data_IF_909465766304
#
_entry.id   IF_909465766304
#
_cell.length_a   1.000
_cell.length_b   1.000
_cell.length_c   1.000
_cell.angle_alpha   90.00
_cell.angle_beta   90.00
_cell.angle_gamma   90.00
#
_symmetry.space_group_name_H-M   'P 1'
#
loop_
_entity.id
_entity.type
_entity.pdbx_description
1 polymer ?
#
# COMPACT_ATOMS: atom_id res chain seq x y z
N UNK A 1 27.24 -21.61 -77.98
CA UNK A 1 26.32 -21.59 -77.01
C UNK A 1 26.81 -22.62 -75.40
N UNK A 2 26.98 -22.05 -74.57
CA UNK A 2 27.63 -23.11 -73.22
C UNK A 2 26.31 -22.47 -71.98
N UNK A 3 25.67 -23.79 -71.62
CA UNK A 3 24.66 -23.18 -70.57
C UNK A 3 25.10 -23.01 -69.44
N UNK A 4 25.00 -22.05 -68.76
CA UNK A 4 25.38 -21.70 -67.28
C UNK A 4 24.65 -22.38 -66.31
N UNK A 5 25.02 -23.47 -65.49
CA UNK A 5 24.96 -23.77 -64.75
C UNK A 5 24.37 -22.76 -63.50
N UNK A 6 23.36 -22.97 -62.96
CA UNK A 6 22.84 -22.10 -61.63
C UNK A 6 23.10 -23.28 -59.93
N UNK A 7 23.76 -23.05 -59.45
CA UNK A 7 23.57 -23.66 -57.91
C UNK A 7 22.79 -23.02 -57.36
N UNK A 8 21.72 -23.40 -56.53
CA UNK A 8 21.38 -22.87 -55.67
C UNK A 8 22.07 -23.08 -54.27
N UNK A 9 22.49 -21.72 -53.73
CA UNK A 9 23.25 -21.82 -52.28
C UNK A 9 21.75 -22.23 -51.18
N UNK A 10 21.68 -22.60 -50.15
CA UNK A 10 21.23 -23.48 -49.08
C UNK A 10 21.55 -22.37 -48.24
N UNK A 11 21.36 -21.61 -47.42
CA UNK A 11 21.36 -21.20 -46.40
C UNK A 11 20.80 -21.89 -45.17
N UNK A 12 21.34 -22.57 -44.55
CA UNK A 12 21.14 -23.27 -43.03
C UNK A 12 20.99 -22.34 -42.34
N UNK A 13 19.67 -21.60 -41.80
CA UNK A 13 19.65 -20.72 -40.98
C UNK A 13 19.72 -21.48 -39.20
N UNK A 14 20.62 -21.21 -38.46
CA UNK A 14 20.54 -21.65 -36.80
C UNK A 14 19.64 -21.28 -36.41
N UNK A 15 18.71 -21.23 -36.01
CA UNK A 15 17.84 -21.26 -34.90
C UNK A 15 18.56 -21.17 -33.21
N UNK A 16 19.27 -19.75 -33.29
CA UNK A 16 19.58 -19.89 -31.50
C UNK A 16 18.64 -20.37 -30.76
N UNK A 17 18.59 -21.16 -29.93
CA UNK A 17 17.21 -21.24 -28.74
C UNK A 17 17.76 -20.72 -27.66
N UNK A 18 17.97 -19.00 -27.56
CA UNK A 18 18.23 -18.65 -26.22
C UNK A 18 17.31 -19.32 -25.10
N UNK A 19 18.12 -19.67 -24.23
CA UNK A 19 17.64 -20.29 -22.45
C UNK A 19 16.71 -18.94 -22.05
N UNK A 20 15.59 -19.35 -21.68
CA UNK A 20 14.69 -18.30 -21.13
C UNK A 20 15.26 -18.65 -19.59
N UNK A 21 15.94 -17.88 -19.34
CA UNK A 21 16.25 -17.43 -18.09
C UNK A 21 15.25 -17.04 -17.22
N UNK A 22 14.52 -17.95 -16.29
CA UNK A 22 13.15 -17.82 -15.43
C UNK A 22 13.98 -16.82 -14.83
N UNK A 23 13.19 -15.35 -14.69
CA UNK A 23 13.32 -14.28 -14.11
C UNK A 23 12.73 -14.70 -12.50
N UNK A 24 13.76 -14.90 -11.58
CA UNK A 24 13.31 -15.44 -10.01
C UNK A 24 12.83 -14.01 -9.94
N UNK A 25 10.94 -13.76 -9.73
CA UNK A 25 10.61 -12.23 -8.97
C UNK A 25 11.06 -12.07 -7.97
N UNK A 26 12.19 -11.34 -7.38
CA UNK A 26 12.63 -10.70 -6.64
C UNK A 26 11.91 -9.88 -5.72
N UNK A 27 10.98 -10.52 -4.98
CA UNK A 27 10.04 -9.66 -4.21
C UNK A 27 10.51 -7.70 -4.23
N UNK A 28 9.46 -6.85 -4.63
CA UNK A 28 9.34 -5.71 -4.43
C UNK A 28 9.44 -4.86 -3.44
N UNK A 29 10.61 -4.49 -2.63
CA UNK A 29 10.96 -3.72 -1.65
C UNK A 29 10.02 -2.59 -1.68
N UNK A 30 9.47 -2.60 -0.24
CA UNK A 30 8.26 -1.39 -0.13
C UNK A 30 8.10 -1.20 1.12
N UNK A 31 7.50 -0.03 1.39
CA UNK A 31 6.51 0.43 2.68
C UNK A 31 4.71 0.42 2.49
N UNK A 32 4.16 -0.73 3.25
CA UNK A 32 2.67 -0.66 2.72
C UNK A 32 1.98 0.22 4.72
N UNK A 33 0.94 0.50 4.29
CA UNK A 33 0.05 1.65 5.61
C UNK A 33 -0.99 1.06 5.51
N UNK A 34 -1.67 0.42 6.86
CA UNK A 34 -2.77 0.30 6.63
C UNK A 34 -3.32 -0.33 7.99
N UNK A 35 -4.04 -1.03 8.09
CA UNK A 35 -4.79 -1.57 9.56
C UNK A 35 -4.29 -2.57 9.41
N UNK A 36 -3.92 -3.45 10.48
CA UNK A 36 -4.09 -4.94 10.89
C UNK A 36 -5.10 -5.77 11.29
N UNK A 37 -5.54 -6.59 10.27
CA UNK A 37 -6.90 -7.44 10.89
C UNK A 37 -6.99 -8.84 10.34
N UNK A 38 -7.79 -9.71 11.04
CA UNK A 38 -7.25 -11.03 10.84
C UNK A 38 -7.95 -11.82 9.57
N UNK A 39 -7.03 -12.40 8.83
CA UNK A 39 -7.10 -13.12 7.92
C UNK A 39 -8.87 -13.87 7.41
N UNK A 40 -9.91 -13.99 8.76
CA UNK A 40 -11.05 -14.35 8.51
C UNK A 40 -12.34 -13.37 7.90
N UNK A 41 -11.64 -11.39 7.91
CA UNK A 41 -12.14 -11.01 7.15
C UNK A 41 -12.11 -11.03 5.48
N UNK A 42 -12.80 -10.05 5.07
CA UNK A 42 -12.59 -10.09 3.45
C UNK A 42 -12.14 -8.03 3.22
N UNK A 43 -11.81 -8.02 2.03
CA UNK A 43 -11.66 -6.35 2.06
C UNK A 43 -12.45 -5.73 2.16
N UNK A 44 -14.39 -6.32 2.23
CA UNK A 44 -15.17 -5.56 1.99
C UNK A 44 -16.02 -5.26 3.23
N UNK A 45 -15.54 -6.51 4.25
CA UNK A 45 -16.06 -6.76 5.41
C UNK A 45 -15.20 -5.19 6.14
N UNK A 46 -13.77 -5.24 5.66
CA UNK A 46 -12.65 -4.64 6.23
C UNK A 46 -12.92 -2.88 5.92
N UNK A 47 -13.60 -2.50 4.83
CA UNK A 47 -13.92 -1.43 3.99
C UNK A 47 -15.20 -0.54 5.38
N UNK A 48 -16.00 -1.89 5.80
CA UNK A 48 -16.72 -1.55 6.22
C UNK A 48 -17.00 -1.65 8.05
N UNK A 49 -15.79 -1.89 7.90
CA UNK A 49 -15.00 -1.63 9.78
C UNK A 49 -16.10 -2.70 10.70
N UNK A 50 -16.04 -3.74 9.57
CA UNK A 50 -16.68 -4.92 10.96
C UNK A 50 -16.16 -5.30 11.98
N UNK A 51 -16.32 -4.82 12.73
CA UNK A 51 -16.17 -5.00 14.38
C UNK A 51 -15.53 -6.48 14.74
N UNK A 52 -15.71 -7.65 13.90
CA UNK A 52 -15.08 -8.64 14.16
C UNK A 52 -13.80 -9.05 13.64
N UNK A 53 -13.26 -8.10 12.49
CA UNK A 53 -12.19 -7.86 12.03
C UNK A 53 -10.86 -8.25 12.70
N UNK A 54 -11.53 -7.36 14.27
CA UNK A 54 -10.27 -7.10 14.73
C UNK A 54 -10.07 -7.88 16.01
N UNK A 55 -11.07 -9.36 15.99
CA UNK A 55 -11.30 -10.52 17.04
C UNK A 55 -10.69 -11.35 16.86
N UNK A 56 -10.27 -12.42 16.69
CA UNK A 56 -9.30 -13.79 16.76
C UNK A 56 -10.87 -14.77 16.79
N UNK A 57 -11.85 -14.92 16.43
CA UNK A 57 -13.04 -15.40 16.38
C UNK A 57 -12.88 -16.90 15.63
N UNK A 58 -11.60 -16.86 14.52
CA UNK A 58 -11.32 -18.16 13.96
C UNK A 58 -10.21 -18.84 14.42
N UNK A 59 -10.17 -20.06 14.87
CA UNK A 59 -9.23 -20.24 15.40
C UNK A 59 -8.12 -20.61 14.23
N UNK A 60 -7.07 -20.06 14.01
CA UNK A 60 -5.59 -19.97 13.28
C UNK A 60 -6.28 -19.40 11.99
N UNK A 61 -6.97 -18.00 12.43
CA UNK A 61 -6.75 -16.71 11.58
C UNK A 61 -5.42 -16.08 12.02
N UNK A 62 -4.53 -15.49 10.81
CA UNK A 62 -3.69 -14.62 10.84
C UNK A 62 -3.87 -13.45 10.78
N UNK A 63 -2.88 -12.22 11.03
CA UNK A 63 -3.09 -10.90 10.98
C UNK A 63 -2.74 -10.55 9.51
N UNK A 64 -3.51 -9.97 9.07
CA UNK A 64 -3.18 -9.41 7.64
C UNK A 64 -3.28 -7.80 7.33
N UNK A 65 -2.67 -6.77 6.49
CA UNK A 65 -2.77 -5.79 6.22
C UNK A 65 -3.61 -5.25 5.49
N UNK A 66 -4.85 -4.49 5.98
CA UNK A 66 -6.10 -3.91 4.68
C UNK A 66 -5.18 -2.76 4.79
N UNK A 67 -4.81 -2.52 3.45
CA UNK A 67 -4.77 -1.45 2.52
C UNK A 67 -6.00 -0.66 2.01
N UNK A 68 -6.30 0.42 2.98
CA UNK A 68 -7.64 1.22 2.61
C UNK A 68 -7.61 1.98 1.16
N UNK A 69 -6.56 2.22 0.65
CA UNK A 69 -6.00 3.15 -0.22
C UNK A 69 -6.55 2.10 -1.67
N UNK A 70 -6.03 1.13 -1.69
CA UNK A 70 -5.83 -0.27 -2.68
C UNK A 70 -7.49 -1.01 -2.29
N UNK A 71 -7.85 -0.89 -1.14
CA UNK A 71 -8.70 -1.66 -0.80
C UNK A 71 -7.93 -3.77 -1.27
N UNK A 72 -6.85 -3.88 -0.91
CA UNK A 72 -6.37 -4.78 -0.96
C UNK A 72 -6.06 -5.35 0.55
N UNK A 73 -5.99 -6.82 0.81
CA UNK A 73 -5.67 -7.29 1.96
C UNK A 73 -4.15 -8.07 1.57
N UNK A 74 -3.10 -8.21 2.49
CA UNK A 74 -1.75 -8.85 2.15
C UNK A 74 -1.47 -9.49 3.24
N UNK A 75 -1.20 -10.94 3.10
CA UNK A 75 -0.60 -11.72 3.85
C UNK A 75 0.70 -11.26 4.54
N UNK A 76 0.79 -11.17 5.74
CA UNK A 76 2.09 -11.18 6.57
C UNK A 76 3.20 -12.43 7.12
N UNK A 77 4.24 -12.22 6.68
CA UNK A 77 4.81 -13.11 6.94
C UNK A 77 6.56 -12.76 7.86
N UNK A 78 7.29 -12.90 8.74
CA UNK A 78 6.74 -14.24 9.68
C UNK A 78 5.81 -13.30 10.61
N UNK A 79 4.95 -13.97 10.95
CA UNK A 79 3.21 -13.58 11.68
C UNK A 79 4.18 -13.10 13.19
N UNK A 80 4.84 -13.92 13.74
CA UNK A 80 5.63 -13.24 15.21
C UNK A 80 5.81 -12.02 15.02
N UNK A 81 5.78 -11.27 14.23
CA UNK A 81 6.34 -9.62 14.00
C UNK A 81 4.91 -8.43 14.05
N UNK A 82 3.64 -9.46 13.88
CA UNK A 82 2.56 -8.54 13.80
C UNK A 82 1.59 -8.82 15.02
N UNK A 83 2.18 -10.53 15.93
CA UNK A 83 1.58 -10.64 16.81
C UNK A 83 1.23 -9.87 18.04
N UNK A 84 -0.44 -9.43 18.52
CA UNK A 84 -0.92 -8.36 19.50
C UNK A 84 -0.89 -7.08 18.68
N UNK A 85 -0.96 -6.92 17.41
CA UNK A 85 -1.92 -5.48 16.49
C UNK A 85 -2.53 -5.29 16.22
N UNK A 86 -3.70 -6.59 16.54
CA UNK A 86 -5.07 -6.33 15.67
C UNK A 86 -5.60 -4.59 15.92
N UNK A 87 -5.88 -4.76 15.10
CA UNK A 87 -7.00 -3.49 15.17
C UNK A 87 -5.46 -1.91 14.89
N UNK A 88 -4.57 -2.37 15.15
CA UNK A 88 -3.53 -1.34 14.68
C UNK A 88 -3.56 -0.85 12.94
N UNK A 89 -3.08 0.52 13.57
CA UNK A 89 -2.83 1.40 11.97
C UNK A 89 -1.41 1.23 11.94
N UNK A 90 -0.69 1.06 10.52
CA UNK A 90 0.78 0.69 11.19
C UNK A 90 0.78 0.71 9.89
N UNK A 91 2.15 1.02 9.47
CA UNK A 91 3.22 1.02 8.39
C UNK A 91 4.15 -0.02 8.53
N UNK A 92 3.85 -1.56 7.02
CA UNK A 92 4.90 -2.54 7.28
C UNK A 92 5.74 -1.93 6.49
N UNK A 93 7.24 -2.80 6.72
CA UNK A 93 8.51 -2.79 5.58
C UNK A 93 8.87 -4.16 5.65
N UNK A 94 9.21 -4.34 4.50
CA UNK A 94 9.53 -5.55 3.21
C UNK A 94 9.52 -5.88 2.24
N UNK A 95 9.67 -7.23 1.99
CA UNK A 95 9.43 -7.82 0.38
C UNK A 95 7.73 -8.00 0.43
N UNK A 96 7.56 -7.55 -0.85
CA UNK A 96 6.05 -8.00 -1.24
C UNK A 96 6.45 -9.21 -2.51
N UNK A 97 6.16 -10.55 -2.33
CA UNK A 97 5.88 -11.12 -2.88
C UNK A 97 4.50 -11.88 -2.97
N UNK A 98 3.78 -11.61 -4.57
CA UNK A 98 2.95 -11.96 -4.70
C UNK A 98 1.49 -11.14 -4.25
N UNK A 99 0.83 -11.91 -3.55
CA UNK A 99 0.07 -10.79 -2.36
C UNK A 99 0.62 -10.86 -0.68
N UNK A 100 2.00 -11.87 -0.82
CA UNK A 100 2.22 -11.75 0.82
C UNK A 100 3.53 -10.63 0.99
N UNK A 101 3.43 -9.97 1.92
CA UNK A 101 4.77 -8.60 2.54
C UNK A 101 5.24 -9.88 3.59
N UNK A 102 6.90 -10.42 3.00
CA UNK A 102 7.71 -10.58 3.94
C UNK A 102 8.12 -9.21 4.80
N UNK A 103 7.67 -9.77 6.25
CA UNK A 103 8.10 -7.96 7.16
C UNK A 103 9.82 -7.98 7.70
N UNK A 104 9.59 -6.72 7.50
CA UNK A 104 11.40 -6.73 7.98
C UNK A 104 10.47 -6.03 9.31
N UNK A 105 9.53 -4.99 9.48
CA UNK A 105 9.62 -3.81 10.76
C UNK A 105 8.27 -3.50 10.13
N UNK A 106 7.62 -3.56 11.49
CA UNK A 106 5.98 -2.56 12.10
C UNK A 106 6.76 -1.30 12.40
N UNK A 107 5.82 -0.26 12.05
CA UNK A 107 5.55 1.01 13.11
C UNK A 107 4.45 1.51 13.00
N UNK A 108 4.17 2.55 14.37
CA UNK A 108 2.63 2.65 14.41
C UNK A 108 2.76 3.85 13.28
N UNK A 109 1.67 3.81 12.27
CA UNK A 109 0.61 4.88 11.26
C UNK A 109 1.20 5.61 11.95
N UNK A 110 2.34 6.98 11.35
CA UNK A 110 2.36 8.44 11.60
C UNK A 110 1.76 8.93 10.81
N UNK A 111 0.22 9.44 11.40
CA UNK A 111 -0.44 10.23 10.43
C UNK A 111 -0.56 11.74 10.82
N UNK A 112 -0.51 13.12 10.06
CA UNK A 112 0.18 14.16 10.93
C UNK A 112 1.42 14.54 11.04
N UNK A 113 1.10 15.62 11.77
CA UNK A 113 2.31 16.23 12.53
C UNK A 113 2.16 15.63 13.94
N UNK A 114 3.48 15.30 14.68
CA UNK A 114 3.60 14.95 16.05
C UNK A 114 3.26 16.44 16.78
N UNK A 115 2.79 15.52 17.87
CA UNK A 115 2.03 16.63 19.41
C UNK A 115 3.44 17.73 19.35
N UNK A 116 3.09 18.97 19.39
CA UNK A 116 4.09 19.87 19.35
C UNK A 116 4.84 20.67 18.03
N UNK A 117 4.70 20.29 17.18
CA UNK A 117 5.40 20.49 16.00
C UNK A 117 4.82 21.73 15.39
N UNK A 118 5.26 22.19 14.97
CA UNK A 118 4.71 23.62 14.10
C UNK A 118 3.82 22.96 12.79
N UNK A 119 2.68 23.39 12.97
CA UNK A 119 1.79 23.48 11.21
C UNK A 119 1.92 24.17 10.52
N UNK A 120 2.35 23.70 9.19
CA UNK A 120 2.62 23.99 8.00
C UNK A 120 1.49 25.52 7.69
N UNK A 121 2.16 25.96 6.81
CA UNK A 121 1.51 27.49 6.56
C UNK A 121 0.05 27.29 5.67
N UNK A 122 -0.96 27.39 5.80
CA UNK A 122 -2.75 27.25 5.28
C UNK A 122 -2.80 28.35 4.74
N UNK A 123 -3.23 28.15 3.81
CA UNK A 123 -3.70 29.61 2.91
C UNK A 123 -5.05 28.89 1.84
N UNK A 124 -6.07 29.82 2.02
CA UNK A 124 -7.78 29.01 1.59
C UNK A 124 -8.28 29.97 1.83
N UNK A 125 -9.19 30.07 0.66
CA UNK A 125 -10.19 31.38 0.52
C UNK A 125 -11.66 30.57 0.91
N UNK A 126 -12.02 31.58 2.06
CA UNK A 126 -13.67 31.65 2.62
C UNK A 126 -14.54 31.38 1.83
N UNK A 127 -15.70 30.78 1.82
CA UNK A 127 -16.96 31.35 1.47
C UNK A 127 -17.17 32.92 0.48
N UNK A 128 -16.65 33.44 1.09
CA UNK A 128 -16.95 35.15 0.36
C UNK A 128 -15.82 35.16 -0.33
N UNK A 129 -14.68 34.25 -0.69
CA UNK A 129 -13.47 35.05 -1.39
C UNK A 129 -12.06 35.55 -0.78
N UNK A 130 -12.36 35.40 0.76
CA UNK A 130 -11.17 36.62 1.69
C UNK A 130 -10.04 35.72 2.08
N UNK A 131 -8.99 35.45 1.66
CA UNK A 131 -8.02 34.77 2.26
C UNK A 131 -7.54 34.47 3.82
N UNK A 132 -7.47 33.28 4.43
CA UNK A 132 -7.80 32.98 5.57
C UNK A 132 -6.60 32.01 5.64
N UNK A 133 -5.90 32.44 6.85
CA UNK A 133 -4.05 31.60 7.44
C UNK A 133 -5.02 30.89 8.64
N UNK A 134 -3.57 30.21 9.17
CA UNK A 134 -3.42 30.06 10.50
C UNK A 134 -3.59 31.10 11.58
N UNK A 135 -2.88 31.91 10.79
CA UNK A 135 -2.69 33.70 11.83
C UNK A 135 -4.49 34.04 11.91
N UNK A 136 -5.50 34.36 10.82
CA UNK A 136 -6.92 34.62 11.01
C UNK A 136 -7.49 34.25 11.44
N UNK A 137 -7.19 32.82 11.71
CA UNK A 137 -8.64 31.95 12.00
C UNK A 137 -7.67 31.18 13.76
N UNK A 138 -7.01 32.10 14.34
CA UNK A 138 -6.80 31.78 15.52
C UNK A 138 -7.46 32.25 16.64
N UNK A 139 -8.15 31.23 17.48
CA UNK A 139 -9.08 31.65 18.47
C UNK A 139 -8.23 31.72 19.36
N UNK A 140 -8.82 32.41 20.74
CA UNK A 140 -8.00 32.96 22.16
C UNK A 140 -7.71 31.60 22.91
N UNK A 141 -8.19 30.61 22.53
CA UNK A 141 -8.22 29.35 23.57
C UNK A 141 -7.36 27.96 22.55
N UNK A 142 -7.51 28.42 21.27
CA UNK A 142 -6.98 27.60 20.31
C UNK A 142 -7.96 27.33 19.13
N UNK A 143 -7.51 26.49 17.98
CA UNK A 143 -8.21 26.24 16.86
C UNK A 143 -8.14 24.85 16.85
N UNK A 144 -9.49 24.18 15.87
CA UNK A 144 -9.64 23.03 15.73
C UNK A 144 -9.93 23.51 13.85
N UNK A 145 -8.86 22.71 13.47
CA UNK A 145 -8.99 22.39 11.84
C UNK A 145 -9.65 20.93 11.35
N UNK A 146 -10.74 21.09 10.93
CA UNK A 146 -11.47 19.64 10.26
C UNK A 146 -11.33 19.70 9.23
N UNK A 147 -10.73 18.69 8.84
CA UNK A 147 -10.53 18.54 6.88
C UNK A 147 -11.35 17.00 6.71
N UNK A 148 -12.26 17.40 5.56
CA UNK A 148 -13.16 16.71 5.16
C UNK A 148 -13.16 16.32 3.27
N UNK A 149 -13.23 15.08 3.16
CA UNK A 149 -13.29 14.97 1.43
C UNK A 149 -15.05 15.51 0.65
N UNK A 150 -15.78 15.44 1.45
CA UNK A 150 -17.12 15.67 0.57
C UNK A 150 -18.34 15.75 2.02
N UNK A 151 -18.92 17.23 2.00
CA UNK A 151 -20.03 16.86 2.24
C UNK A 151 -21.71 16.10 2.58
N UNK A 152 -20.80 15.59 0.98
CA UNK A 152 -22.41 14.95 0.23
C UNK A 152 -22.41 13.75 1.03
N UNK A 153 -23.39 13.02 2.08
CA UNK A 153 -23.81 12.06 2.78
C UNK A 153 -25.34 11.41 2.61
#
# INVERSE_FOLDING_TARGET
MRPRSLLPFITIGVVAALPLLAQKNEGQDGAWSGTLLYSSCNADEAFNEAPDCTKDIVPGAKLSLYDDTSRVMFRLEPEEKVTGHAGDSVTVRGKLDGETIRVDSVAPLAIGLAVGQKAPAISALDQFGHEQTLDTLKGKKGTVLLFFRSADW
#
